data_IF_039507518118
#
_entry.id   IF_039507518118
#
_cell.length_a   1.000
_cell.length_b   1.000
_cell.length_c   1.000
_cell.angle_alpha   90.00
_cell.angle_beta   90.00
_cell.angle_gamma   90.00
#
_symmetry.space_group_name_H-M   'P 1'
#
loop_
_entity.id
_entity.type
_entity.pdbx_description
1 polymer ?
#
# COMPACT_ATOMS: atom_id res chain seq x y z
N UNK A 1 12.98 -28.61 -5.32
CA UNK A 1 13.40 -27.35 -6.09
C UNK A 1 12.31 -27.08 -6.88
N UNK A 2 11.67 -27.53 -8.01
CA UNK A 2 10.77 -26.89 -8.82
C UNK A 2 9.55 -26.48 -8.06
N UNK A 3 9.10 -27.10 -6.98
CA UNK A 3 8.03 -26.46 -5.45
C UNK A 3 8.07 -25.89 -5.50
N UNK A 4 9.59 -24.74 -5.49
CA UNK A 4 9.80 -23.62 -4.81
C UNK A 4 10.06 -22.24 -5.20
N UNK A 5 9.82 -22.64 -7.00
CA UNK A 5 10.09 -21.92 -7.71
C UNK A 5 8.26 -21.88 -7.91
N UNK A 6 7.91 -22.86 -8.15
CA UNK A 6 6.44 -22.48 -8.37
C UNK A 6 5.48 -21.56 -7.24
N UNK A 7 5.78 -21.49 -6.32
CA UNK A 7 5.43 -20.74 -4.61
C UNK A 7 5.73 -19.24 -4.84
N UNK A 8 7.18 -19.08 -5.48
CA UNK A 8 7.82 -17.81 -5.45
C UNK A 8 7.19 -17.09 -6.61
N UNK A 9 6.99 -17.80 -8.01
CA UNK A 9 6.22 -17.43 -9.13
C UNK A 9 4.79 -16.80 -8.52
N UNK A 10 3.99 -17.63 -7.55
CA UNK A 10 2.75 -17.51 -7.48
C UNK A 10 2.20 -16.71 -6.46
N UNK A 11 3.35 -16.18 -5.48
CA UNK A 11 3.64 -14.86 -4.69
C UNK A 11 4.21 -13.84 -5.37
N UNK A 12 4.63 -13.82 -6.02
CA UNK A 12 4.52 -12.76 -7.20
C UNK A 12 3.75 -12.25 -8.20
N UNK A 13 3.30 -13.56 -8.72
CA UNK A 13 1.79 -13.12 -9.93
C UNK A 13 0.70 -12.75 -9.28
N UNK A 14 0.54 -13.09 -7.39
CA UNK A 14 -0.63 -12.53 -6.68
C UNK A 14 -0.92 -11.08 -6.78
N UNK A 15 0.26 -10.43 -6.68
CA UNK A 15 0.68 -8.78 -6.88
C UNK A 15 -0.04 -8.29 -8.31
N UNK A 16 0.41 -9.19 -9.05
CA UNK A 16 -0.25 -8.53 -11.40
C UNK A 16 -1.64 -9.13 -11.13
N UNK A 17 -2.14 -10.30 -10.17
CA UNK A 17 -3.32 -10.56 -10.09
C UNK A 17 -4.71 -9.66 -9.29
N UNK A 18 -3.79 -9.00 -7.94
CA UNK A 18 -4.58 -8.18 -7.03
C UNK A 18 -4.53 -6.50 -7.95
N UNK A 19 -3.46 -6.29 -8.27
CA UNK A 19 -3.21 -5.05 -9.59
C UNK A 19 -4.12 -5.09 -10.51
N UNK A 20 -4.34 -6.03 -11.57
CA UNK A 20 -4.99 -6.32 -12.92
C UNK A 20 -6.74 -6.81 -12.10
N UNK A 21 -6.88 -6.92 -10.71
CA UNK A 21 -7.93 -7.51 -10.48
C UNK A 21 -8.60 -5.91 -9.60
N UNK A 22 -7.77 -5.12 -9.47
CA UNK A 22 -8.24 -3.55 -9.00
C UNK A 22 -8.68 -2.52 -10.26
N UNK A 23 -7.69 -3.03 -11.19
CA UNK A 23 -7.68 -2.28 -12.42
C UNK A 23 -9.36 -2.82 -13.55
N UNK A 24 -9.14 -3.96 -13.09
CA UNK A 24 -10.45 -4.80 -14.08
C UNK A 24 -12.20 -4.48 -13.00
N UNK A 25 -11.64 -4.08 -11.93
CA UNK A 25 -12.50 -3.55 -10.80
C UNK A 25 -12.99 -2.63 -11.01
N UNK A 26 -12.48 -1.93 -11.48
CA UNK A 26 -12.45 0.11 -11.74
C UNK A 26 -12.92 -0.11 -13.08
N UNK A 27 -12.49 -0.51 -14.19
CA UNK A 27 -12.92 -1.09 -15.29
C UNK A 27 -14.28 -1.15 -15.29
N UNK A 28 -14.67 -2.62 -15.18
CA UNK A 28 -15.50 -3.27 -15.29
C UNK A 28 -17.28 -2.05 -14.62
N UNK A 29 -16.93 -1.59 -13.90
CA UNK A 29 -17.98 -0.67 -13.68
C UNK A 29 -18.49 0.31 -14.42
N UNK A 30 -17.95 0.74 -15.78
CA UNK A 30 -18.24 1.42 -17.10
C UNK A 30 -19.66 0.39 -17.47
N UNK A 31 -20.49 -0.02 -17.12
CA UNK A 31 -21.38 -0.35 -17.96
C UNK A 31 -22.89 -0.05 -17.41
N UNK A 32 -23.10 0.71 -16.42
CA UNK A 32 -23.90 1.30 -16.35
C UNK A 32 -24.05 3.05 -17.48
N UNK A 33 -24.44 2.93 -18.69
CA UNK A 33 -25.60 3.78 -19.53
C UNK A 33 -26.04 5.36 -19.00
N UNK A 34 -25.32 6.00 -17.83
CA UNK A 34 -25.48 7.17 -17.50
C UNK A 34 -24.71 8.47 -17.76
N UNK A 35 -25.29 9.62 -17.94
CA UNK A 35 -24.40 10.61 -18.33
C UNK A 35 -23.71 10.28 -17.48
N UNK A 36 -22.34 11.32 -17.43
CA UNK A 36 -21.44 11.51 -16.53
C UNK A 36 -21.59 12.70 -15.37
N UNK A 37 -22.15 13.53 -15.66
CA UNK A 37 -22.78 14.42 -14.84
C UNK A 37 -24.04 14.06 -14.10
N UNK A 38 -24.60 13.26 -13.76
CA UNK A 38 -25.84 12.75 -12.81
C UNK A 38 -25.34 11.76 -12.50
N UNK A 39 -24.12 11.59 -11.89
CA UNK A 39 -23.43 10.13 -11.54
C UNK A 39 -23.03 10.42 -10.26
N UNK A 40 -23.27 10.85 -9.02
CA UNK A 40 -23.07 10.94 -7.91
C UNK A 40 -21.36 10.34 -7.82
N UNK A 41 -21.18 9.43 -8.35
CA UNK A 41 -19.49 8.79 -7.50
C UNK A 41 -18.82 9.22 -9.09
N UNK A 42 -18.50 9.94 -9.81
CA UNK A 42 -17.96 10.76 -10.79
C UNK A 42 -16.52 10.78 -10.87
N UNK A 43 -15.96 11.12 -9.77
CA UNK A 43 -14.92 11.55 -8.77
C UNK A 43 -13.79 9.96 -8.93
N UNK A 44 -14.69 9.15 -8.78
CA UNK A 44 -14.34 7.37 -8.74
C UNK A 44 -13.54 7.07 -10.34
N UNK A 45 -13.93 8.20 -11.60
CA UNK A 45 -13.48 7.60 -12.88
C UNK A 45 -12.23 8.24 -13.07
N UNK A 46 -10.78 7.41 -13.20
CA UNK A 46 -9.48 8.07 -13.80
C UNK A 46 -9.72 8.39 -15.41
N UNK A 47 -10.50 8.76 -15.84
CA UNK A 47 -10.81 8.91 -17.13
C UNK A 47 -12.34 9.57 -17.36
N UNK A 48 -12.54 10.27 -17.93
CA UNK A 48 -14.16 11.32 -18.23
C UNK A 48 -14.49 10.47 -19.79
N UNK A 49 -13.99 10.18 -20.54
CA UNK A 49 -14.06 10.27 -21.76
C UNK A 49 -13.07 8.80 -22.08
N UNK A 50 -13.02 8.64 -23.44
CA UNK A 50 -12.19 7.55 -24.17
C UNK A 50 -10.91 8.44 -24.44
N UNK A 51 -10.86 9.54 -25.59
CA UNK A 51 -10.13 10.38 -25.77
C UNK A 51 -9.41 11.37 -24.03
N UNK A 52 -9.77 11.61 -23.37
CA UNK A 52 -8.95 11.63 -21.88
C UNK A 52 -8.28 10.47 -21.69
N UNK A 53 -8.76 9.23 -21.27
CA UNK A 53 -7.83 7.82 -21.18
C UNK A 53 -6.58 8.05 -22.22
N UNK A 54 -6.96 7.98 -23.61
CA UNK A 54 -5.71 8.18 -24.51
C UNK A 54 -4.93 9.28 -24.62
N UNK A 55 -5.20 10.31 -24.04
CA UNK A 55 -4.47 11.91 -24.07
C UNK A 55 -4.00 11.48 -22.67
N UNK A 56 -4.17 10.94 -21.62
CA UNK A 56 -3.19 10.49 -20.33
C UNK A 56 -2.56 9.26 -20.26
N UNK A 57 -2.79 8.26 -21.14
CA UNK A 57 -2.07 7.45 -22.03
C UNK A 57 -0.66 8.06 -22.36
N UNK A 58 -0.77 8.82 -23.60
CA UNK A 58 -0.06 9.66 -24.10
C UNK A 58 1.17 10.88 -24.04
N UNK A 59 0.34 11.30 -22.67
CA UNK A 59 1.31 11.97 -21.77
C UNK A 59 1.57 10.83 -20.61
N UNK A 60 1.58 10.15 -20.35
CA UNK A 60 2.54 8.98 -19.41
C UNK A 60 3.49 8.23 -19.91
N UNK A 61 2.84 7.60 -21.64
CA UNK A 61 4.35 7.06 -22.14
C UNK A 61 5.35 8.07 -22.73
N UNK A 62 5.20 9.72 -22.63
CA UNK A 62 5.58 10.73 -23.31
C UNK A 62 6.59 11.08 -22.27
N UNK A 63 6.43 10.68 -20.72
CA UNK A 63 7.14 11.29 -19.80
C UNK A 63 8.08 9.84 -19.30
N UNK A 64 7.65 8.84 -19.72
CA UNK A 64 8.64 7.45 -19.33
C UNK A 64 9.28 7.68 -20.48
N UNK A 65 9.39 7.49 -21.95
CA UNK A 65 10.25 7.87 -23.36
C UNK A 65 11.47 9.27 -22.98
N UNK A 66 10.85 10.34 -22.26
CA UNK A 66 12.07 11.42 -21.66
C UNK A 66 12.59 10.37 -20.66
N UNK A 67 12.25 9.99 -19.51
CA UNK A 67 13.64 8.91 -18.85
C UNK A 67 14.28 7.82 -19.57
N UNK A 68 13.57 7.48 -20.27
CA UNK A 68 14.54 6.09 -21.03
C UNK A 68 15.30 7.14 -21.82
N UNK A 69 15.18 8.13 -22.35
CA UNK A 69 16.02 9.08 -23.45
C UNK A 69 17.21 9.76 -22.60
N UNK A 70 16.60 10.77 -21.45
CA UNK A 70 17.55 10.88 -20.51
C UNK A 70 18.73 10.06 -19.96
N UNK A 71 18.27 8.70 -19.62
CA UNK A 71 19.14 7.86 -18.95
C UNK A 71 19.96 6.94 -20.41
N UNK A 72 19.71 7.29 -21.42
CA UNK A 72 20.52 6.85 -22.38
C UNK A 72 21.37 8.33 -23.10
N UNK A 73 20.88 9.52 -22.94
CA UNK A 73 21.75 10.44 -23.12
C UNK A 73 22.67 10.74 -22.49
N UNK A 74 22.32 10.34 -21.14
CA UNK A 74 23.54 10.05 -19.96
C UNK A 74 24.65 9.51 -20.35
N UNK A 75 24.31 7.75 -20.34
CA UNK A 75 25.58 6.95 -20.95
C UNK A 75 26.21 7.74 -21.83
N UNK A 76 25.94 8.16 -22.75
CA UNK A 76 26.32 8.41 -24.03
C UNK A 76 27.24 9.42 -23.65
N UNK A 77 26.98 10.17 -22.68
CA UNK A 77 27.81 11.72 -22.11
C UNK A 77 28.86 10.73 -21.18
N UNK A 78 28.87 9.49 -20.93
CA UNK A 78 29.96 9.02 -19.67
C UNK A 78 29.34 9.21 -18.51
N UNK A 79 28.13 8.98 -18.27
CA UNK A 79 27.28 8.90 -16.85
C UNK A 79 27.76 10.20 -15.85
N UNK A 80 27.39 10.86 -16.30
CA UNK A 80 27.42 12.52 -15.48
C UNK A 80 26.60 13.01 -14.43
N UNK A 81 25.18 12.12 -14.33
CA UNK A 81 24.75 12.06 -13.57
C UNK A 81 24.16 10.45 -13.00
N UNK A 82 23.53 10.20 -11.68
CA UNK A 82 23.33 8.82 -11.23
C UNK A 82 21.86 8.77 -11.83
N UNK A 83 21.52 7.55 -12.00
CA UNK A 83 20.06 6.64 -12.60
C UNK A 83 19.25 7.29 -11.45
N UNK A 84 19.41 7.66 -10.23
CA UNK A 84 18.93 8.08 -9.62
C UNK A 84 18.19 9.56 -9.23
N UNK A 85 19.13 10.16 -9.60
CA UNK A 85 19.00 11.58 -10.42
C UNK A 85 17.89 11.76 -11.56
N UNK A 86 18.55 11.09 -12.55
CA UNK A 86 17.15 10.91 -13.45
C UNK A 86 15.75 10.15 -13.06
N UNK A 87 15.90 9.59 -12.16
CA UNK A 87 14.48 9.29 -11.70
C UNK A 87 13.55 9.93 -10.75
N UNK A 88 14.55 10.86 -10.51
CA UNK A 88 13.94 12.05 -9.67
C UNK A 88 13.13 12.87 -10.36
N UNK A 89 14.24 13.54 -11.39
CA UNK A 89 14.00 14.32 -12.96
C UNK A 89 12.33 14.42 -12.84
N UNK A 90 12.25 12.60 -13.72
CA UNK A 90 11.25 12.58 -14.42
C UNK A 90 10.01 12.55 -13.42
N UNK A 91 10.36 11.47 -11.99
CA UNK A 91 8.95 11.56 -11.45
C UNK A 91 8.58 13.06 -11.07
N UNK A 92 9.35 13.85 -10.40
CA UNK A 92 9.09 15.85 -10.39
C UNK A 92 8.25 15.95 -11.66
N UNK A 93 8.92 15.66 -12.86
CA UNK A 93 8.22 16.02 -14.34
C UNK A 93 7.08 15.53 -14.78
N UNK A 94 6.79 14.29 -14.11
CA UNK A 94 5.60 13.97 -13.65
C UNK A 94 4.55 14.48 -13.04
N UNK A 95 4.61 14.81 -12.04
CA UNK A 95 3.88 15.42 -10.86
C UNK A 95 3.65 16.61 -11.16
N UNK A 96 4.17 17.50 -11.56
CA UNK A 96 4.09 18.77 -12.09
C UNK A 96 3.63 18.52 -13.59
N UNK A 97 3.42 17.94 -14.33
CA UNK A 97 2.39 17.77 -15.53
C UNK A 97 1.30 17.60 -15.16
N UNK A 98 1.15 16.44 -14.13
CA UNK A 98 -0.07 15.56 -13.75
C UNK A 98 -1.15 16.81 -13.02
N UNK A 99 -0.32 17.56 -11.95
CA UNK A 99 -1.09 18.89 -11.67
C UNK A 99 -1.76 20.22 -12.71
N UNK A 100 -0.68 20.38 -13.79
CA UNK A 100 -1.63 21.26 -14.55
C UNK A 100 -2.23 20.51 -15.41
N UNK A 101 -2.00 20.06 -16.08
CA UNK A 101 -2.89 19.09 -16.84
C UNK A 101 -4.07 17.83 -16.88
N UNK A 102 -4.18 18.35 -15.13
CA UNK A 102 -5.26 17.29 -14.23
C UNK A 102 -4.82 16.18 -14.65
N UNK A 103 -4.00 15.63 -15.32
CA UNK A 103 -4.04 13.74 -15.72
C UNK A 103 -3.49 13.33 -14.89
N UNK A 104 -4.82 11.81 -14.39
CA UNK A 104 -4.45 10.80 -13.63
C UNK A 104 -3.60 10.10 -13.13
N UNK A 105 -3.30 9.53 -14.92
CA UNK A 105 -2.07 8.84 -15.14
C UNK A 105 -0.82 9.04 -14.58
N UNK A 106 -0.67 10.35 -14.94
CA UNK A 106 0.58 10.96 -14.48
C UNK A 106 0.87 11.04 -13.12
N UNK A 107 -0.02 11.34 -12.33
CA UNK A 107 -0.34 11.17 -11.00
C UNK A 107 0.17 10.16 -9.92
N UNK A 108 -0.55 9.40 -10.73
CA UNK A 108 0.02 8.04 -10.35
C UNK A 108 0.83 7.49 -10.72
N UNK A 109 1.45 7.41 -11.42
CA UNK A 109 2.76 6.73 -11.89
C UNK A 109 4.31 7.83 -11.26
N UNK A 110 3.72 9.12 -11.37
CA UNK A 110 4.85 10.10 -10.87
C UNK A 110 5.08 9.74 -8.83
N UNK A 111 3.88 9.63 -8.23
CA UNK A 111 4.25 9.45 -6.87
C UNK A 111 4.26 7.93 -6.38
N UNK A 112 4.21 6.83 -7.23
CA UNK A 112 5.49 5.60 -7.43
C UNK A 112 6.55 6.29 -7.25
N UNK A 113 6.81 6.57 -8.36
CA UNK A 113 8.13 6.91 -9.04
C UNK A 113 8.94 7.76 -8.02
N UNK A 114 8.09 8.73 -7.27
CA UNK A 114 9.21 9.29 -6.60
C UNK A 114 9.21 8.70 -5.18
N UNK A 115 8.27 7.70 -4.64
CA UNK A 115 8.42 6.75 -3.75
C UNK A 115 9.40 5.87 -3.75
N UNK A 116 9.77 5.53 -5.17
CA UNK A 116 10.73 4.24 -5.89
C UNK A 116 11.95 5.37 -5.31
N UNK A 117 11.97 6.76 -6.15
CA UNK A 117 13.32 7.15 -5.66
C UNK A 117 13.52 7.02 -4.44
N UNK A 118 12.55 8.28 -3.73
CA UNK A 118 13.64 7.76 -2.01
C UNK A 118 13.94 6.59 -1.60
N UNK A 119 13.17 5.61 -2.03
CA UNK A 119 13.73 4.70 -1.60
C UNK A 119 14.82 4.23 -1.64
N UNK A 120 15.33 3.98 -2.82
CA UNK A 120 16.83 3.98 -3.77
C UNK A 120 17.84 4.80 -3.26
N UNK A 121 17.48 5.79 -2.65
CA UNK A 121 18.22 6.78 -2.79
C UNK A 121 18.27 6.78 -1.17
N UNK A 122 17.74 6.68 -0.25
CA UNK A 122 17.78 6.14 0.91
C UNK A 122 18.73 4.77 1.33
N UNK A 123 18.55 3.74 0.25
CA UNK A 123 19.45 2.78 -0.22
C UNK A 123 20.94 3.04 0.13
N UNK A 124 21.40 4.20 -1.10
CA UNK A 124 22.35 4.91 -1.14
C UNK A 124 23.01 5.26 0.39
N UNK A 125 22.12 6.34 0.92
CA UNK A 125 22.69 6.53 1.71
C UNK A 125 23.15 6.05 3.22
N UNK A 126 22.49 4.77 2.86
CA UNK A 126 23.30 3.17 3.97
C UNK A 126 24.33 2.66 3.22
N UNK A 127 24.29 2.95 2.41
CA UNK A 127 25.24 1.51 1.68
C UNK A 127 26.77 1.86 2.15
N UNK A 128 27.18 0.90 1.93
CA UNK A 128 28.33 0.81 2.58
C UNK A 128 28.88 1.09 4.57
N UNK A 129 27.56 1.26 4.95
CA UNK A 129 27.48 1.91 6.45
C UNK A 129 26.82 0.50 6.95
N UNK A 130 27.22 0.25 8.36
CA UNK A 130 26.60 -0.76 8.95
C UNK A 130 25.24 -0.38 9.77
N UNK A 131 24.33 0.39 8.86
CA UNK A 131 22.84 0.95 9.30
C UNK A 131 21.61 0.07 9.13
N UNK A 132 20.94 0.06 9.98
CA UNK A 132 19.60 -0.57 9.98
C UNK A 132 18.66 -0.27 8.80
N UNK A 133 18.51 -1.24 8.36
CA UNK A 133 17.24 -0.83 7.31
C UNK A 133 15.69 -0.84 7.50
N UNK A 134 15.29 -0.20 8.73
CA UNK A 134 14.14 -0.65 9.51
C UNK A 134 13.57 0.60 9.07
N UNK A 135 14.85 1.64 9.38
CA UNK A 135 14.79 3.40 9.08
C UNK A 135 13.78 3.06 7.51
N UNK A 136 14.45 2.48 6.68
CA UNK A 136 14.08 3.09 5.01
C UNK A 136 12.81 2.19 4.93
N UNK A 137 12.19 0.97 5.52
CA UNK A 137 10.74 1.25 5.79
C UNK A 137 9.93 1.48 6.17
N UNK A 138 10.12 2.26 7.48
CA UNK A 138 9.91 3.16 8.08
C UNK A 138 9.28 4.42 7.58
N UNK A 139 10.30 4.72 6.54
CA UNK A 139 10.16 5.87 5.73
C UNK A 139 9.28 5.80 4.91
N UNK A 140 9.16 4.61 3.94
CA UNK A 140 8.53 4.34 3.13
C UNK A 140 7.30 4.10 3.33
N UNK A 141 7.01 3.86 4.58
CA UNK A 141 5.29 3.72 5.11
C UNK A 141 4.95 5.08 5.95
N UNK A 142 5.72 5.66 6.30
CA UNK A 142 5.38 7.30 6.58
C UNK A 142 5.01 8.50 5.10
N UNK A 143 5.44 7.75 3.95
CA UNK A 143 4.95 8.61 2.85
C UNK A 143 3.59 7.88 2.43
N UNK A 144 3.14 6.64 2.67
CA UNK A 144 2.73 5.78 2.41
C UNK A 144 1.35 6.68 3.25
N UNK A 145 1.23 6.35 4.26
CA UNK A 145 0.03 7.53 5.07
C UNK A 145 0.04 8.76 5.06
N UNK A 146 1.61 9.27 4.69
CA UNK A 146 1.35 10.81 4.28
C UNK A 146 0.56 11.19 2.98
N UNK A 147 0.82 9.95 2.09
CA UNK A 147 -0.51 10.16 0.87
C UNK A 147 -2.45 9.85 1.37
N UNK A 148 -2.17 8.92 2.38
CA UNK A 148 -3.64 8.70 3.09
C UNK A 148 -4.02 10.24 3.28
N UNK A 149 -3.21 11.03 4.29
CA UNK A 149 -3.49 11.98 5.03
C UNK A 149 -3.88 13.31 3.86
N UNK A 150 -2.97 13.59 2.97
CA UNK A 150 -3.01 13.84 1.84
C UNK A 150 -4.58 14.04 0.84
N UNK A 151 -4.49 13.05 0.62
CA UNK A 151 -5.74 12.20 -0.14
C UNK A 151 -7.06 13.08 0.85
N UNK A 152 -7.31 12.94 1.57
CA UNK A 152 -8.43 13.84 2.35
C UNK A 152 -8.33 14.98 2.44
N UNK A 153 -6.99 15.86 2.07
CA UNK A 153 -6.71 17.31 1.68
C UNK A 153 -7.28 17.19 0.72
N UNK A 154 -7.12 16.42 -0.41
CA UNK A 154 -7.57 17.12 -1.85
C UNK A 154 -9.02 16.83 -2.36
N UNK A 155 -9.82 15.95 -0.83
CA UNK A 155 -11.44 15.74 -0.92
C UNK A 155 -11.77 17.59 -0.89
N UNK A 156 -11.30 18.38 0.12
CA UNK A 156 -11.72 19.73 0.30
C UNK A 156 -12.14 20.53 -0.69
N UNK A 157 -11.84 20.64 -2.17
CA UNK A 157 -11.82 21.06 -3.21
C UNK A 157 -12.41 20.38 -4.14
N UNK A 158 -13.44 20.55 -4.70
CA UNK A 158 -13.85 20.00 -5.04
C UNK A 158 -13.00 19.87 -7.40
N UNK A 159 -12.18 20.90 -7.39
CA UNK A 159 -11.41 20.36 -8.42
C UNK A 159 -10.28 19.65 -8.48
N UNK A 160 -9.82 19.21 -7.22
CA UNK A 160 -9.22 17.98 -6.50
C UNK A 160 -9.74 16.78 -5.84
N UNK A 161 -10.78 16.57 -6.35
CA UNK A 161 -11.66 15.20 -6.04
C UNK A 161 -11.13 13.80 -6.41
N UNK A 162 -10.90 14.11 -7.42
CA UNK A 162 -10.33 12.74 -8.74
C UNK A 162 -8.68 12.55 -8.11
N UNK A 163 -8.13 13.32 -7.70
CA UNK A 163 -6.57 13.33 -7.06
C UNK A 163 -6.83 12.71 -5.73
N UNK A 164 -7.76 12.79 -4.87
CA UNK A 164 -8.31 13.05 -3.91
C UNK A 164 -7.72 10.89 -3.92
N UNK A 165 -8.48 10.06 -4.69
CA UNK A 165 -8.77 8.53 -4.91
C UNK A 165 -7.32 8.06 -5.34
N UNK A 166 -7.20 8.84 -5.88
CA UNK A 166 -5.23 8.56 -6.45
C UNK A 166 -4.32 8.61 -4.71
N UNK A 167 -4.26 8.90 -4.10
CA UNK A 167 -3.49 9.59 -2.74
C UNK A 167 -3.87 8.52 -1.90
N UNK A 168 -5.38 8.26 -1.59
CA UNK A 168 -6.60 7.63 -0.77
C UNK A 168 -5.48 6.45 -1.37
N UNK A 169 -6.10 5.59 -2.41
CA UNK A 169 -5.65 4.40 -2.94
C UNK A 169 -4.10 4.13 -2.59
N UNK A 170 -3.48 4.94 -3.54
CA UNK A 170 -1.76 4.43 -2.96
C UNK A 170 -1.80 4.20 -1.75
N UNK A 171 -2.25 5.59 -0.79
CA UNK A 171 -1.38 5.54 0.65
C UNK A 171 -2.03 4.04 1.50
N UNK A 172 -3.52 3.15 1.02
CA UNK A 172 -3.63 2.22 1.59
C UNK A 172 -3.42 0.94 1.30
N UNK A 173 -3.35 0.96 -0.15
CA UNK A 173 -2.58 -0.04 -0.82
C UNK A 173 -0.48 -0.54 -0.39
N UNK A 174 -0.13 0.74 0.03
CA UNK A 174 1.05 0.51 0.25
C UNK A 174 0.89 0.08 1.72
N UNK A 175 0.28 0.63 2.41
CA UNK A 175 0.22 0.21 4.28
C UNK A 175 -0.35 -1.05 4.54
N UNK A 176 -1.83 -1.34 3.55
CA UNK A 176 -2.25 -2.82 4.03
C UNK A 176 -0.97 -3.48 3.21
N UNK A 177 -0.73 -3.27 2.37
CA UNK A 177 0.48 -4.35 1.53
C UNK A 177 1.63 -4.51 2.34
N UNK A 178 2.09 -3.44 3.25
CA UNK A 178 2.97 -3.46 3.95
C UNK A 178 3.04 -4.74 5.66
N UNK A 179 1.69 -4.13 6.03
CA UNK A 179 0.91 -4.76 6.97
C UNK A 179 0.94 -6.66 6.83
N UNK A 180 0.40 -6.54 5.77
CA UNK A 180 -0.14 -7.85 5.27
C UNK A 180 1.29 -8.59 5.35
N UNK A 181 2.70 -8.08 4.78
CA UNK A 181 3.56 -8.55 4.55
C UNK A 181 4.73 -8.77 5.66
N UNK A 182 4.52 -8.08 6.52
CA UNK A 182 4.64 -8.44 7.99
C UNK A 182 4.02 -9.26 8.91
N UNK A 183 2.84 -9.76 8.77
CA UNK A 183 1.64 -10.32 9.20
C UNK A 183 2.41 -11.85 8.71
N UNK A 184 3.63 -12.16 7.77
CA UNK A 184 3.59 -13.52 7.63
C UNK A 184 4.73 -14.18 8.07
N UNK A 185 5.20 -14.94 8.18
CA UNK A 185 6.31 -15.97 8.80
C UNK A 185 8.10 -15.06 7.68
N UNK A 186 7.86 -15.39 6.40
CA UNK A 186 8.85 -14.38 5.69
C UNK A 186 8.89 -12.80 5.90
N UNK A 187 7.62 -11.58 6.27
CA UNK A 187 8.11 -10.62 6.96
C UNK A 187 8.42 -10.61 8.14
N UNK A 188 8.02 -11.74 9.02
CA UNK A 188 8.81 -11.59 10.21
C UNK A 188 10.07 -11.49 10.15
N UNK A 189 10.66 -12.64 9.64
CA UNK A 189 12.27 -12.89 9.21
C UNK A 189 12.78 -11.50 8.81
N UNK A 190 12.37 -10.76 7.77
CA UNK A 190 12.92 -9.48 7.32
C UNK A 190 12.91 -8.47 8.20
N UNK A 191 12.29 -8.75 9.34
CA UNK A 191 11.85 -7.47 10.54
C UNK A 191 13.36 -7.79 11.05
N UNK A 192 13.46 -9.32 11.84
CA UNK A 192 15.04 -9.11 12.14
C UNK A 192 16.48 -9.40 11.58
N UNK A 193 16.08 -9.59 10.32
CA UNK A 193 17.20 -8.43 9.63
C UNK A 193 17.41 -7.03 9.58
N UNK A 194 16.05 -6.55 9.11
CA UNK A 194 16.47 -5.30 9.06
C UNK A 194 16.54 -4.10 10.21
N UNK A 195 16.59 -5.13 11.52
CA UNK A 195 16.66 -4.19 12.79
C UNK A 195 18.19 -4.63 13.11
N UNK A 196 18.91 -5.33 12.12
CA UNK A 196 20.91 -5.64 12.38
C UNK A 196 21.62 -4.58 12.19
N UNK A 197 21.90 -4.45 12.43
CA UNK A 197 23.49 -3.19 12.32
C UNK A 197 23.51 -1.74 13.32
N UNK A 198 23.78 -0.75 13.04
CA UNK A 198 24.14 0.83 13.92
C UNK A 198 22.53 1.62 13.58
N UNK A 199 22.55 2.41 14.70
CA UNK A 199 21.36 3.00 14.56
C UNK A 199 21.35 3.95 13.36
N UNK A 200 20.25 3.93 12.77
CA UNK A 200 19.62 4.94 11.24
C UNK A 200 20.61 6.55 11.71
N UNK A 201 20.87 6.82 12.95
CA UNK A 201 21.43 8.33 13.11
C UNK A 201 22.71 8.37 12.80
N UNK A 202 23.09 7.19 11.91
CA UNK A 202 24.30 7.30 11.64
C UNK A 202 24.61 7.97 10.32
N UNK A 203 23.26 8.32 9.40
CA UNK A 203 23.18 8.90 8.53
C UNK A 203 22.04 10.37 8.86
N UNK A 204 23.20 11.19 8.72
CA UNK A 204 22.23 12.52 8.26
C UNK A 204 20.99 12.50 7.73
N UNK A 205 21.56 11.97 6.25
CA UNK A 205 20.40 12.30 5.25
C UNK A 205 19.15 11.26 5.27
N UNK A 206 19.26 10.25 6.19
CA UNK A 206 18.33 9.30 6.00
C UNK A 206 17.65 9.91 7.12
N UNK A 207 18.45 10.00 8.52
CA UNK A 207 17.64 10.63 9.93
C UNK A 207 16.76 12.25 9.29
N UNK A 208 17.33 13.17 8.63
CA UNK A 208 16.66 14.44 8.19
C UNK A 208 15.25 14.39 7.76
N UNK A 209 16.09 13.22 6.58
CA UNK A 209 14.48 13.05 5.62
C UNK A 209 13.10 12.10 6.33
N UNK A 210 13.52 11.23 7.01
CA UNK A 210 12.51 10.45 8.31
C UNK A 210 11.97 11.39 9.09
N UNK A 211 12.65 12.47 9.64
CA UNK A 211 12.30 13.87 10.46
C UNK A 211 11.24 14.66 9.79
N UNK A 212 11.82 14.94 8.65
CA UNK A 212 10.89 15.83 7.61
C UNK A 212 9.50 14.94 6.96
N UNK A 213 9.66 13.75 6.79
CA UNK A 213 8.49 13.00 6.89
C UNK A 213 7.10 12.47 8.27
N UNK A 214 7.87 12.73 9.22
CA UNK A 214 7.07 12.46 10.06
C UNK A 214 6.72 13.52 10.73
N UNK A 215 7.36 14.79 10.68
CA UNK A 215 6.53 16.06 10.67
C UNK A 215 5.52 16.80 9.95
N UNK A 216 5.63 16.20 8.21
CA UNK A 216 4.42 16.09 7.31
C UNK A 216 3.82 15.49 7.56
N UNK A 217 3.85 14.21 8.11
CA UNK A 217 2.68 13.56 8.30
C UNK A 217 1.65 14.03 9.87
N UNK A 218 2.34 14.13 10.62
CA UNK A 218 2.04 14.97 11.77
C UNK A 218 1.03 16.27 11.72
N UNK A 219 1.78 17.59 10.95
CA UNK A 219 1.18 18.26 10.60
C UNK A 219 -0.31 18.45 9.45
N UNK A 220 0.15 17.56 8.36
CA UNK A 220 -0.98 17.19 7.50
C UNK A 220 -2.41 16.48 8.35
N UNK A 221 -2.19 15.35 8.94
CA UNK A 221 -3.32 15.22 9.76
C UNK A 221 -3.87 15.76 10.86
N UNK A 222 -3.03 16.18 11.81
CA UNK A 222 -3.76 17.41 12.32
C UNK A 222 -4.50 18.40 11.66
N UNK A 223 -3.78 18.96 10.54
CA UNK A 223 -4.69 20.06 9.86
C UNK A 223 -6.02 19.73 8.99
N UNK A 224 -5.83 18.19 8.55
CA UNK A 224 -7.15 17.58 8.15
C UNK A 224 -8.23 16.89 9.08
N UNK A 225 -7.46 16.33 10.53
CA UNK A 225 -8.93 16.69 11.28
C UNK A 225 -8.93 17.78 12.10
N UNK A 226 -8.45 19.29 12.06
CA UNK A 226 -9.05 20.27 12.41
C UNK A 226 -10.02 20.79 11.63
N UNK A 227 -10.13 20.52 9.69
CA UNK A 227 -10.83 20.88 9.20
C UNK A 227 -12.29 19.56 9.22
N UNK A 228 -12.32 18.94 9.60
CA UNK A 228 -12.20 17.24 9.89
C UNK A 228 -13.02 16.78 8.83
N UNK A 229 -12.14 16.53 8.21
CA UNK A 229 -11.76 15.51 7.21
C UNK A 229 -11.38 14.31 7.43
N UNK A 230 -11.27 13.78 8.60
CA UNK A 230 -10.75 12.89 9.07
C UNK A 230 -11.86 12.67 10.25
N UNK A 231 -12.33 11.04 10.42
CA UNK A 231 -12.94 10.88 11.71
C UNK A 231 -11.99 10.81 13.28
N UNK A 232 -12.44 10.88 13.78
CA UNK A 232 -11.51 10.27 15.42
C UNK A 232 -10.78 9.06 15.39
N UNK A 233 -11.57 7.91 14.76
CA UNK A 233 -10.52 6.89 14.46
C UNK A 233 -9.71 6.68 13.42
N UNK A 234 -9.86 7.54 12.18
CA UNK A 234 -8.84 7.21 11.34
C UNK A 234 -7.29 8.19 11.85
N UNK A 235 -8.13 8.95 12.44
CA UNK A 235 -6.81 9.70 13.06
C UNK A 235 -5.92 9.12 14.09
N UNK A 236 -6.59 8.28 14.80
CA UNK A 236 -5.77 7.38 15.93
C UNK A 236 -5.68 6.53 15.06
N UNK A 237 -5.86 5.66 14.09
CA UNK A 237 -5.36 4.80 13.26
C UNK A 237 -3.95 5.26 12.52
N UNK A 238 -4.34 6.63 11.64
CA UNK A 238 -2.91 6.71 11.55
C UNK A 238 -1.60 7.41 12.55
N UNK A 239 -2.14 7.62 13.42
CA UNK A 239 -0.61 8.11 14.64
C UNK A 239 -0.48 6.62 14.93
N UNK A 240 -1.04 5.48 15.37
CA UNK A 240 -1.19 4.05 15.99
C UNK A 240 0.01 3.52 15.15
N UNK A 241 -0.59 3.74 13.24
CA UNK A 241 0.75 2.88 12.57
C UNK A 241 2.11 3.77 12.29
N UNK A 242 1.87 5.15 12.36
CA UNK A 242 2.45 6.00 12.57
C UNK A 242 3.96 5.63 14.10
N UNK A 243 3.79 5.51 14.93
CA UNK A 243 4.25 5.13 15.79
C UNK A 243 4.68 3.46 15.82
N UNK A 244 4.16 2.51 15.12
CA UNK A 244 4.20 0.90 14.86
C UNK A 244 5.78 1.04 13.95
N UNK A 245 5.35 1.74 12.92
CA UNK A 245 6.62 1.97 12.29
C UNK A 245 7.43 2.48 12.72
N UNK A 246 7.29 3.75 13.27
CA UNK A 246 8.46 4.64 14.00
C UNK A 246 9.27 3.79 15.05
N UNK A 247 8.45 2.93 16.10
CA UNK A 247 9.30 1.96 17.04
C UNK A 247 9.93 0.90 16.16
N UNK A 248 9.40 0.45 15.07
CA UNK A 248 10.35 -0.58 13.95
C UNK A 248 11.72 -0.31 13.70
N UNK A 249 11.47 1.13 12.64
CA UNK A 249 12.76 1.63 12.85
C UNK A 249 14.28 2.33 14.04
N UNK A 250 13.30 1.96 15.42
CA UNK A 250 14.11 2.31 17.05
C UNK A 250 14.68 1.13 17.38
N UNK A 251 13.98 -0.16 16.97
CA UNK A 251 14.28 -0.99 17.97
C UNK A 251 15.57 -1.54 17.62
N UNK A 252 16.36 -2.31 19.32
CA UNK A 252 17.53 -2.92 18.80
C UNK A 252 17.19 -3.72 17.88
N UNK A 253 18.92 -4.64 17.90
CA UNK A 253 18.53 -5.95 16.88
C UNK A 253 17.46 -7.20 17.76
N UNK A 254 16.33 -7.85 16.77
CA UNK A 254 16.24 -8.47 17.32
C UNK A 254 15.97 -10.23 16.55
N UNK A 255 16.26 -10.97 17.16
CA UNK A 255 15.87 -12.84 17.37
C UNK A 255 14.44 -12.58 16.81
N UNK A 256 14.03 -12.55 15.79
CA UNK A 256 13.03 -13.47 15.60
C UNK A 256 12.53 -15.12 15.52
N UNK A 257 13.52 -16.05 15.41
CA UNK A 257 13.59 -17.18 15.30
C UNK A 257 14.30 -17.59 16.49
N UNK A 258 14.04 -18.99 16.61
CA UNK A 258 15.17 -19.67 17.80
C UNK A 258 16.17 -19.76 16.65
N UNK A 259 17.62 -19.57 17.62
CA UNK A 259 18.53 -20.38 16.28
C UNK A 259 18.80 -21.67 17.01
N UNK A 260 18.69 -22.57 16.15
CA UNK A 260 18.72 -24.24 16.22
C UNK A 260 19.92 -24.15 15.84
N UNK A 261 20.86 -24.52 16.84
CA UNK A 261 23.16 -24.21 16.42
C UNK A 261 22.60 -25.90 15.30
N UNK A 262 23.05 -25.53 14.50
CA UNK A 262 23.20 -26.02 12.72
C UNK A 262 22.53 -25.64 11.29
N UNK A 263 23.16 -24.66 10.76
CA UNK A 263 23.28 -25.03 9.16
C UNK A 263 22.78 -24.10 7.96
N UNK A 264 23.46 -23.30 7.47
CA UNK A 264 23.41 -22.77 6.23
C UNK A 264 22.16 -23.29 5.47
N UNK A 265 21.50 -21.95 5.37
CA UNK A 265 19.87 -22.17 4.71
C UNK A 265 19.44 -20.88 4.91
N UNK A 266 19.70 -19.83 3.94
CA UNK A 266 19.21 -18.37 3.66
C UNK A 266 17.90 -18.32 3.30
N UNK A 267 17.20 -19.11 3.14
CA UNK A 267 15.58 -19.19 2.99
C UNK A 267 14.75 -20.35 3.81
N UNK A 268 15.17 -21.01 4.46
CA UNK A 268 14.67 -22.22 5.32
C UNK A 268 13.27 -20.94 6.67
N UNK A 269 11.95 -20.88 5.71
CA UNK A 269 11.50 -20.30 6.97
C UNK A 269 10.70 -21.72 7.83
N UNK A 270 11.80 -22.54 8.31
CA UNK A 270 11.62 -23.34 9.00
C UNK A 270 11.69 -23.64 10.78
N UNK A 271 12.61 -22.23 11.53
CA UNK A 271 12.44 -22.30 12.70
C UNK A 271 11.18 -22.11 13.31
N UNK A 272 11.54 -22.10 15.03
CA UNK A 272 10.17 -21.93 15.52
C UNK A 272 10.75 -20.31 15.87
N UNK A 273 9.17 -19.71 16.15
CA UNK A 273 9.49 -18.12 16.46
C UNK A 273 9.95 -17.89 17.79
N UNK A 274 10.87 -16.90 18.09
CA UNK A 274 11.48 -16.33 19.52
C UNK A 274 10.47 -16.15 20.08
N UNK A 275 10.35 -15.94 21.29
CA UNK A 275 9.08 -14.86 21.92
C UNK A 275 9.04 -13.66 21.56
N UNK A 276 10.08 -13.01 20.70
CA UNK A 276 10.29 -11.40 20.76
C UNK A 276 9.63 -11.67 19.00
N UNK A 277 9.69 -12.65 18.24
CA UNK A 277 8.76 -13.10 16.92
C UNK A 277 7.17 -13.56 16.60
N UNK A 278 7.00 -14.41 18.13
CA UNK A 278 5.87 -14.36 18.34
C UNK A 278 4.95 -12.98 19.13
N UNK A 279 5.64 -12.65 19.69
CA UNK A 279 5.03 -11.22 19.97
C UNK A 279 4.71 -9.85 18.87
N UNK A 280 6.33 -10.10 18.36
CA UNK A 280 5.78 -8.96 16.83
C UNK A 280 4.80 -9.61 15.44
N UNK A 281 4.76 -11.28 15.65
CA UNK A 281 3.32 -11.70 14.72
C UNK A 281 2.53 -11.16 14.91
N UNK A 282 1.96 -11.46 16.44
CA UNK A 282 0.91 -11.24 16.89
C UNK A 282 0.52 -9.44 16.73
N UNK A 283 1.32 -8.67 16.84
CA UNK A 283 0.89 -7.24 16.90
C UNK A 283 0.92 -7.13 15.49
N UNK A 284 1.53 -7.60 14.28
CA UNK A 284 1.46 -7.02 13.08
C UNK A 284 0.07 -7.71 12.41
N UNK A 285 -0.50 -9.55 13.28
CA UNK A 285 -1.48 -9.75 12.77
C UNK A 285 -2.82 -9.08 13.38
N UNK A 286 -2.88 -8.53 14.45
CA UNK A 286 -3.47 -7.43 14.87
C UNK A 286 -4.01 -5.86 14.44
N UNK A 287 -2.51 -5.50 14.02
CA UNK A 287 -2.53 -4.04 12.80
C UNK A 287 -3.15 -4.18 11.96
N UNK A 288 -2.96 -5.89 10.90
CA UNK A 288 -3.32 -5.75 9.78
C UNK A 288 -4.86 -5.97 9.90
N UNK A 289 -5.18 -6.95 10.82
CA UNK A 289 -6.85 -7.17 11.11
C UNK A 289 -7.59 -5.64 11.12
N UNK A 290 -7.31 -4.85 12.34
CA UNK A 290 -7.78 -3.79 12.81
C UNK A 290 -8.08 -2.64 11.80
N UNK A 291 -6.78 -2.59 10.93
CA UNK A 291 -6.73 -1.84 9.79
C UNK A 291 -8.13 -2.13 8.62
N UNK A 292 -8.23 -3.67 8.48
CA UNK A 292 -9.18 -3.81 7.27
C UNK A 292 -10.26 -3.90 8.11
N UNK A 293 -10.86 -3.57 9.23
CA UNK A 293 -11.86 -3.31 9.69
C UNK A 293 -12.33 -2.09 10.00
N UNK A 294 -11.42 -1.39 9.90
CA UNK A 294 -11.25 0.35 9.87
C UNK A 294 -11.42 0.60 8.95
N UNK A 295 -11.24 0.23 7.48
CA UNK A 295 -11.40 0.67 6.44
C UNK A 295 -12.63 -0.02 6.11
N UNK A 296 -13.54 -0.73 6.35
CA UNK A 296 -14.71 -1.03 6.48
C UNK A 296 -15.63 -0.15 7.00
N UNK A 297 -15.04 0.52 8.05
CA UNK A 297 -16.16 0.75 9.02
C UNK A 297 -16.01 2.38 8.62
N UNK A 298 -14.69 2.65 8.32
CA UNK A 298 -14.94 4.65 7.50
C UNK A 298 -15.44 4.35 6.20
N UNK A 299 -15.37 2.86 5.49
CA UNK A 299 -16.47 3.08 4.24
C UNK A 299 -17.72 3.54 4.24
N UNK A 300 -18.40 2.49 5.70
CA UNK A 300 -19.69 2.68 6.05
C UNK A 300 -20.33 4.13 6.36
N UNK A 301 -19.55 4.58 7.39
CA UNK A 301 -19.53 6.21 7.89
C UNK A 301 -19.21 6.83 6.81
N UNK A 302 -18.22 7.12 5.92
CA UNK A 302 -18.29 7.99 5.17
C UNK A 302 -19.44 7.53 4.09
N UNK A 303 -19.99 6.58 3.91
CA UNK A 303 -21.10 6.16 2.44
C UNK A 303 -20.30 6.13 1.49
N UNK A 304 -18.81 5.88 1.64
CA UNK A 304 -18.37 5.35 0.13
C UNK A 304 -18.05 3.97 0.28
N UNK A 305 -19.21 3.35 -0.94
CA UNK A 305 -19.15 1.94 -1.57
C UNK A 305 -17.20 1.63 -1.81
N UNK A 306 -16.36 2.12 -2.44
CA UNK A 306 -15.39 1.80 -3.06
C UNK A 306 -14.24 1.72 -1.38
N UNK A 307 -14.30 2.09 -0.57
CA UNK A 307 -13.79 1.95 0.50
C UNK A 307 -14.15 0.30 1.50
N UNK A 308 -15.62 -0.04 1.16
CA UNK A 308 -16.05 -0.93 1.56
C UNK A 308 -15.28 -2.35 0.73
N UNK A 309 -15.29 -1.67 -0.24
CA UNK A 309 -15.01 -3.25 -1.28
C UNK A 309 -14.00 -3.24 -0.96
N UNK A 310 -12.85 -2.40 -1.06
CA UNK A 310 -11.71 -2.42 -1.45
C UNK A 310 -11.06 -3.08 -0.02
N UNK A 311 -11.37 -2.72 1.33
CA UNK A 311 -11.42 -3.60 2.88
C UNK A 311 -11.79 -4.99 2.35
N UNK A 312 -13.21 -5.12 2.07
CA UNK A 312 -13.67 -6.53 1.50
C UNK A 312 -12.82 -7.55 1.23
N UNK A 313 -12.02 -6.90 -0.12
CA UNK A 313 -10.81 -7.75 -0.63
C UNK A 313 -9.62 -7.88 -0.50
N UNK A 314 -9.23 -6.73 0.45
CA UNK A 314 -8.22 -7.52 1.28
C UNK A 314 -8.54 -8.14 2.37
N UNK A 315 -9.96 -7.94 3.07
CA UNK A 315 -9.86 -9.30 4.09
C UNK A 315 -9.79 -10.54 3.55
N UNK A 316 -10.74 -10.56 2.61
CA UNK A 316 -10.66 -12.10 1.85
C UNK A 316 -9.49 -12.89 1.07
N UNK A 317 -8.91 -11.89 1.02
CA UNK A 317 -7.37 -12.28 0.61
C UNK A 317 -6.45 -12.47 1.82
N UNK A 318 -6.26 -11.68 3.17
CA UNK A 318 -6.20 -11.96 4.23
C UNK A 318 -6.47 -13.19 5.47
N UNK A 319 -7.45 -13.48 5.06
CA UNK A 319 -8.12 -14.76 5.23
C UNK A 319 -7.65 -16.21 4.22
N UNK A 320 -7.48 -15.84 3.02
CA UNK A 320 -6.69 -17.27 2.33
C UNK A 320 -5.18 -17.42 2.91
N UNK A 321 -4.70 -15.98 3.03
CA UNK A 321 -3.26 -16.41 3.32
C UNK A 321 -3.13 -16.61 4.84
N UNK A 322 -3.84 -16.52 5.48
CA UNK A 322 -3.80 -17.16 7.08
C UNK A 322 -4.30 -18.71 6.69
N UNK A 323 -5.63 -18.91 6.18
CA UNK A 323 -5.75 -20.46 5.91
C UNK A 323 -4.61 -21.36 5.00
N UNK A 324 -4.27 -20.64 4.32
CA UNK A 324 -2.58 -21.11 3.61
C UNK A 324 -1.77 -21.71 4.58
N UNK A 325 -1.48 -20.41 4.94
CA UNK A 325 0.00 -20.99 6.17
C UNK A 325 -0.76 -21.87 7.44
N UNK A 326 -1.91 -21.97 7.50
CA UNK A 326 -2.78 -22.86 9.03
C UNK A 326 -2.06 -24.25 8.11
N UNK A 327 -2.79 -24.13 7.35
CA UNK A 327 -3.66 -25.31 7.11
C UNK A 327 -2.95 -26.24 6.11
N UNK A 328 -1.95 -26.11 5.55
CA UNK A 328 -0.63 -27.13 4.54
C UNK A 328 0.18 -27.12 5.59
N UNK A 329 0.35 -26.51 6.45
CA UNK A 329 1.53 -27.61 7.73
C UNK A 329 0.61 -28.75 8.19
N UNK A 330 -0.54 -28.75 8.21
CA UNK A 330 -1.14 -29.91 9.20
C UNK A 330 -1.88 -30.97 8.28
N UNK A 331 -2.41 -30.13 7.06
CA UNK A 331 -3.41 -31.86 6.06
C UNK A 331 -2.88 -32.07 5.40
N UNK A 332 -3.44 -33.32 4.66
CA UNK A 332 -3.23 -34.17 3.81
C UNK A 332 -3.93 -33.10 2.71
N UNK A 333 -2.91 -32.79 1.75
CA UNK A 333 -3.16 -31.55 0.40
C UNK A 333 -4.93 -31.94 -0.17
N UNK A 334 -5.48 -33.23 -0.33
CA UNK A 334 -6.85 -33.46 -0.69
C UNK A 334 -7.62 -33.12 0.64
N UNK A 335 -7.45 -32.79 1.37
CA UNK A 335 -8.70 -32.20 2.63
C UNK A 335 -8.01 -30.50 2.89
N UNK A 336 -6.94 -30.44 2.50
CA UNK A 336 -6.52 -28.94 2.91
C UNK A 336 -7.44 -28.20 1.50
N UNK A 337 -7.22 -28.99 -0.01
CA UNK A 337 -8.10 -28.07 -1.17
C UNK A 337 -10.11 -28.47 -0.60
N UNK A 338 -10.22 -29.35 0.02
CA UNK A 338 -11.93 -29.35 0.32
C UNK A 338 -12.38 -28.35 1.44
N UNK A 339 -11.13 -28.19 2.06
CA UNK A 339 -11.70 -27.25 3.24
C UNK A 339 -11.21 -25.96 2.54
N UNK A 340 -10.72 -25.56 2.18
CA UNK A 340 -10.15 -24.12 1.59
C UNK A 340 -11.53 -23.94 0.03
N UNK A 341 -12.50 -24.75 -0.31
CA UNK A 341 -13.35 -24.48 -1.05
C UNK A 341 -14.88 -24.33 -0.47
N UNK A 342 -15.14 -24.68 0.83
CA UNK A 342 -15.92 -24.29 1.65
C UNK A 342 -15.76 -23.25 2.50
N UNK A 343 -14.65 -23.19 3.06
CA UNK A 343 -13.94 -21.93 3.62
C UNK A 343 -14.46 -20.76 2.56
N UNK A 344 -13.79 -20.61 1.60
CA UNK A 344 -13.71 -19.68 0.41
C UNK A 344 -15.34 -19.34 -0.24
N UNK A 345 -16.19 -20.51 0.13
CA UNK A 345 -17.59 -19.76 0.24
C UNK A 345 -18.65 -19.43 0.86
N UNK A 346 -18.10 -20.18 2.09
CA UNK A 346 -18.58 -19.70 3.34
C UNK A 346 -18.19 -17.79 3.54
N UNK A 347 -17.29 -17.70 3.25
CA UNK A 347 -16.16 -16.46 3.61
C UNK A 347 -16.88 -15.51 2.62
N UNK A 348 -16.83 -15.65 1.40
CA UNK A 348 -17.82 -15.04 0.19
C UNK A 348 -18.93 -14.49 -0.02
N UNK A 349 -19.56 -15.72 0.52
CA UNK A 349 -21.14 -15.49 0.77
C UNK A 349 -21.41 -14.70 2.07
N UNK A 350 -20.81 -14.96 3.10
CA UNK A 350 -20.67 -14.18 4.20
C UNK A 350 -20.72 -12.22 4.06
N UNK A 351 -19.26 -12.16 3.53
CA UNK A 351 -18.82 -10.73 2.76
C UNK A 351 -19.76 -10.14 1.98
N UNK A 352 -20.24 -11.04 1.02
CA UNK A 352 -21.50 -10.52 0.11
C UNK A 352 -22.89 -10.38 0.78
N UNK A 353 -23.42 -11.07 1.79
CA UNK A 353 -24.43 -11.10 2.64
C UNK A 353 -24.38 -9.34 3.18
N UNK A 354 -23.23 -8.90 3.91
CA UNK A 354 -22.54 -8.22 4.42
C UNK A 354 -22.51 -6.81 4.00
N UNK A 355 -22.00 -7.14 2.83
CA UNK A 355 -22.11 -5.77 1.77
C UNK A 355 -23.52 -5.37 1.10
N UNK A 356 -24.21 -6.64 1.05
CA UNK A 356 -25.74 -6.04 0.59
C UNK A 356 -26.36 -5.47 1.38
N UNK A 357 -26.45 -5.74 2.82
CA UNK A 357 -26.94 -4.91 4.30
C UNK A 357 -26.44 -3.74 4.19
N UNK A 358 -24.91 -3.76 4.46
CA UNK A 358 -24.35 -2.39 4.50
C UNK A 358 -25.18 -1.40 3.12
N UNK A 359 -24.93 -1.85 1.75
CA UNK A 359 -25.15 -0.86 0.81
C UNK A 359 -26.94 -0.87 0.83
N UNK A 360 -27.64 -1.65 1.34
CA UNK A 360 -28.69 -1.06 0.93
C UNK A 360 -29.68 -0.63 2.30
N UNK A 361 -28.81 -0.28 3.30
CA UNK A 361 -29.10 0.58 4.77
C UNK A 361 -28.62 1.70 4.11
N UNK A 362 -27.56 2.27 3.37
CA UNK A 362 -26.85 3.56 2.73
C UNK A 362 -27.87 4.28 1.36
N UNK A 363 -28.40 3.25 0.82
CA UNK A 363 -29.66 3.71 -0.01
C UNK A 363 -30.84 3.67 0.37
N UNK A 364 -31.28 2.96 1.47
CA UNK A 364 -32.67 3.60 2.42
C UNK A 364 -32.49 4.83 2.61
N UNK A 365 -31.82 5.18 3.21
CA UNK A 365 -31.24 6.56 4.12
C UNK A 365 -30.91 7.58 3.11
N UNK A 366 -30.83 7.09 2.19
CA UNK A 366 -30.49 8.60 1.05
C UNK A 366 -31.64 8.80 0.16
N UNK A 367 -32.75 7.84 0.42
CA UNK A 367 -34.41 8.26 -0.36
C UNK A 367 -35.13 8.58 0.57
N UNK A 368 -34.79 9.06 1.78
CA UNK A 368 -35.43 9.57 3.06
C UNK A 368 -35.41 11.13 3.42
N UNK A 369 -34.26 11.69 2.74
CA UNK A 369 -34.18 13.28 2.31
C UNK A 369 -35.09 13.73 1.54
N UNK A 370 -36.36 14.14 1.92
CA UNK A 370 -37.47 15.03 0.85
C UNK A 370 -36.05 16.14 0.41
N UNK A 371 -35.99 16.22 -0.79
CA UNK A 371 -35.86 17.49 -1.68
C UNK A 371 -35.39 18.93 -0.82
#
# INVERSE_FOLDING_TARGET
MEYLIFFGILRFLLWPIIVIGLIVFFVRRRHKKYHPSQDKEWYLQFALSKEDAVSQLFLLLSLFFLGVTLLAFNKDLGDPFSWRTILFITSALSLVSAYYLKALYSLAFGLIAITAWWGAQAAQWIDGKDIKTSALFAGLTFLALLFYSLGHLHEKQMKFKRFALVYLVLGIIAVTGALFFFSTKPGIGVIGEMTQGASFFGSWQLTVSLFVFLVSLIGVTIYSAAQKLLSLFELLAVFALTCLFGITALLPEQSMFVQAARSYGFYSGGGELSSTGVLWALVYNFAIFFELLGLIFSGYVRRETWLINLGALFLFLLIIVKYSDWFFTFLDKSIFFIGAGILLFAVGWFMEKGRRMMISNIKAQTQQIPQ
#
